data_IF_297043026759
#
_entry.id   IF_297043026759
#
_cell.length_a   1.000
_cell.length_b   1.000
_cell.length_c   1.000
_cell.angle_alpha   90.00
_cell.angle_beta   90.00
_cell.angle_gamma   90.00
#
_symmetry.space_group_name_H-M   'P 1'
#
loop_
_entity.id
_entity.type
_entity.pdbx_description
1 polymer ?
#
# COMPACT_ATOMS: atom_id res chain seq x y z
N UNK A 1 10.18 19.26 9.37
CA UNK A 1 8.47 18.90 8.71
C UNK A 1 8.42 17.98 7.86
N UNK A 2 7.88 17.14 8.07
CA UNK A 2 8.02 15.73 7.34
C UNK A 2 7.44 15.66 5.80
N UNK A 3 7.94 15.08 5.30
CA UNK A 3 7.55 14.82 3.79
C UNK A 3 7.17 14.07 3.08
N UNK A 4 6.40 13.48 2.58
CA UNK A 4 5.85 11.88 2.34
C UNK A 4 5.23 12.47 0.23
N UNK A 5 5.34 11.28 -0.36
CA UNK A 5 4.97 11.16 -1.69
C UNK A 5 3.82 10.33 -1.98
N UNK A 6 2.86 10.31 -2.51
CA UNK A 6 1.66 9.94 -2.84
C UNK A 6 1.29 9.61 -3.73
N UNK A 7 2.51 9.62 -5.26
CA UNK A 7 1.04 9.96 -6.65
C UNK A 7 2.04 8.32 -7.24
N UNK A 8 0.90 7.58 -8.12
CA UNK A 8 1.21 6.35 -8.54
C UNK A 8 2.29 4.82 -8.21
N UNK A 9 2.17 5.03 -6.31
CA UNK A 9 2.49 3.70 -5.75
C UNK A 9 1.82 2.92 -5.91
N UNK A 10 2.18 1.50 -6.53
CA UNK A 10 0.96 0.43 -6.72
C UNK A 10 1.57 -0.67 -6.33
N UNK A 11 3.19 -0.71 -5.80
CA UNK A 11 3.86 -1.87 -5.66
C UNK A 11 4.50 -1.60 -4.20
N UNK A 12 4.99 -2.92 -3.36
CA UNK A 12 5.84 -2.76 -1.98
C UNK A 12 7.24 -2.38 -2.37
N UNK A 13 7.76 -3.11 -3.77
CA UNK A 13 9.18 -2.33 -4.05
C UNK A 13 8.95 -0.75 -3.79
N UNK A 14 8.13 -0.53 -4.65
CA UNK A 14 8.01 1.52 -4.86
C UNK A 14 7.50 1.88 -3.60
N UNK A 15 6.77 1.58 -2.82
CA UNK A 15 6.18 1.53 -1.54
C UNK A 15 7.69 2.09 -0.59
N UNK A 16 8.23 0.95 -0.55
CA UNK A 16 9.73 1.05 0.11
C UNK A 16 10.82 1.98 -0.65
N UNK A 17 11.15 2.36 -1.95
CA UNK A 17 11.80 2.94 -2.44
C UNK A 17 11.50 4.85 -2.15
N UNK A 18 10.30 4.67 -2.22
CA UNK A 18 9.43 5.69 -1.66
C UNK A 18 9.78 6.42 -0.59
N UNK A 19 9.31 5.47 0.57
CA UNK A 19 9.59 5.96 1.59
C UNK A 19 10.82 5.95 2.36
N UNK A 20 12.30 5.28 1.71
CA UNK A 20 13.84 5.54 1.95
C UNK A 20 14.22 6.93 1.35
N UNK A 21 13.60 7.33 0.21
CA UNK A 21 13.97 8.41 0.10
C UNK A 21 12.74 9.82 0.91
N UNK A 22 12.18 9.46 1.88
CA UNK A 22 11.51 10.52 2.15
C UNK A 22 11.05 9.99 4.18
N UNK A 23 9.72 10.68 4.63
CA UNK A 23 9.45 9.95 5.93
C UNK A 23 8.42 9.27 5.69
N UNK A 24 8.21 8.70 4.49
CA UNK A 24 7.08 7.95 4.06
C UNK A 24 6.64 7.85 2.81
N UNK A 25 5.32 7.22 2.79
CA UNK A 25 4.61 6.89 1.40
C UNK A 25 3.09 7.14 1.57
N UNK A 26 2.53 7.33 0.55
CA UNK A 26 1.19 7.67 0.59
C UNK A 26 0.71 6.69 -0.91
N UNK A 27 -0.20 5.35 -0.20
CA UNK A 27 -0.68 4.37 -1.34
C UNK A 27 -2.52 4.79 -1.07
N UNK A 28 -3.11 5.10 -2.29
CA UNK A 28 -4.09 5.04 -2.18
C UNK A 28 -5.26 4.70 -3.32
N UNK A 29 -4.67 5.48 -4.88
CA UNK A 29 -5.05 3.91 -5.85
C UNK A 29 -4.91 2.82 -5.76
N UNK A 30 -4.22 1.92 -5.46
CA UNK A 30 -4.36 0.51 -5.52
C UNK A 30 -5.36 -0.08 -4.24
N UNK A 31 -5.07 0.73 -3.65
CA UNK A 31 -6.26 0.16 -2.16
C UNK A 31 -7.23 0.39 -2.92
N UNK A 32 -7.77 1.65 -3.31
CA UNK A 32 -9.38 1.72 -4.15
C UNK A 32 -9.65 0.98 -5.49
N UNK A 33 -8.46 0.48 -5.95
CA UNK A 33 -8.80 -0.69 -6.96
C UNK A 33 -8.85 -1.84 -6.80
N UNK A 34 -8.20 -2.57 -5.34
CA UNK A 34 -8.50 -4.04 -4.51
C UNK A 34 -10.34 -4.17 -4.22
N UNK A 35 -10.62 -2.46 -3.31
CA UNK A 35 -11.71 -2.43 -3.22
C UNK A 35 -12.80 -2.73 -4.50
N UNK A 36 -12.55 -2.19 -5.42
CA UNK A 36 -13.44 -2.23 -6.95
C UNK A 36 -13.60 -3.45 -7.12
N UNK A 37 -12.29 -3.98 -7.62
CA UNK A 37 -12.43 -5.28 -8.28
C UNK A 37 -13.08 -6.31 -6.81
N UNK A 38 -13.17 -6.22 -5.82
CA UNK A 38 -13.41 -6.61 -4.92
C UNK A 38 -15.77 -6.62 -4.90
N UNK A 39 -15.80 -5.83 -5.17
CA UNK A 39 -17.49 -5.41 -5.45
C UNK A 39 -17.56 -6.01 -7.06
N UNK A 40 -16.82 -6.09 -8.30
CA UNK A 40 -16.64 -6.69 -9.03
C UNK A 40 -16.68 -8.41 -8.94
N UNK A 41 -16.21 -9.19 -8.43
CA UNK A 41 -16.12 -10.16 -7.71
C UNK A 41 -17.17 -10.55 -7.02
N UNK A 42 -18.23 -9.57 -6.41
CA UNK A 42 -19.45 -9.95 -5.48
C UNK A 42 -18.83 -10.69 -4.06
N UNK A 43 -17.40 -10.35 -3.52
CA UNK A 43 -16.64 -10.54 -2.26
C UNK A 43 -17.75 -10.24 -1.26
N UNK A 44 -17.70 -10.52 -0.36
CA UNK A 44 -17.84 -10.33 1.13
C UNK A 44 -17.28 -9.02 1.48
N UNK A 45 -18.06 -8.15 2.35
CA UNK A 45 -17.25 -6.80 2.73
C UNK A 45 -16.00 -7.61 4.34
N UNK A 46 -16.29 -8.70 4.67
CA UNK A 46 -14.67 -9.58 4.94
C UNK A 46 -13.77 -9.70 4.53
N UNK A 47 -13.99 -10.52 3.51
CA UNK A 47 -12.96 -11.08 2.04
C UNK A 47 -11.86 -9.58 1.38
N UNK A 48 -12.95 -8.70 1.18
CA UNK A 48 -12.22 -7.06 1.17
C UNK A 48 -11.27 -6.56 1.97
N UNK A 49 -11.90 -6.77 3.39
CA UNK A 49 -11.32 -6.19 4.16
C UNK A 49 -9.76 -7.00 4.62
N UNK A 50 -10.07 -8.36 4.26
CA UNK A 50 -8.93 -8.91 4.48
C UNK A 50 -7.94 -8.91 2.83
N UNK A 51 -8.21 -9.15 1.83
CA UNK A 51 -7.61 -7.95 0.92
C UNK A 51 -7.04 -7.11 0.79
N UNK A 52 -7.36 -5.92 1.38
CA UNK A 52 -6.38 -5.15 1.53
C UNK A 52 -5.72 -4.79 3.21
N UNK A 53 -6.22 -5.61 4.15
CA UNK A 53 -5.19 -5.61 4.82
C UNK A 53 -3.85 -6.58 4.66
N UNK A 54 -3.73 -7.49 3.57
CA UNK A 54 -2.84 -8.70 3.14
C UNK A 54 -1.97 -7.38 2.24
N UNK A 55 -2.38 -6.59 1.60
CA UNK A 55 -1.67 -5.46 0.88
C UNK A 55 -1.18 -4.55 1.42
N UNK A 56 -1.76 -4.19 2.52
CA UNK A 56 -0.91 -3.20 3.62
C UNK A 56 -0.21 -3.82 3.95
N UNK A 57 -0.06 -4.98 4.72
CA UNK A 57 0.76 -5.59 5.18
C UNK A 57 2.30 -5.88 4.30
N UNK A 58 1.96 -6.12 3.37
CA UNK A 58 2.65 -6.14 2.51
C UNK A 58 3.91 -4.93 1.76
N UNK A 59 3.02 -3.61 2.01
CA UNK A 59 3.41 -2.40 1.48
C UNK A 59 4.53 -2.30 2.98
N UNK A 60 4.16 -2.00 4.10
CA UNK A 60 4.70 -2.33 5.69
C UNK A 60 6.10 -2.80 6.02
N UNK A 61 5.69 -4.23 5.24
CA UNK A 61 6.73 -5.28 5.74
C UNK A 61 8.48 -5.02 4.46
N UNK A 62 7.78 -4.80 3.61
CA UNK A 62 8.73 -3.99 2.18
C UNK A 62 9.38 -2.70 2.89
N UNK A 63 8.89 -1.58 3.32
CA UNK A 63 8.96 -0.37 3.96
C UNK A 63 10.08 -0.80 5.15
N UNK A 64 9.71 -1.56 6.07
CA UNK A 64 10.35 -1.75 7.33
C UNK A 64 11.57 -2.70 6.64
N UNK A 65 11.62 -3.63 6.11
CA UNK A 65 12.85 -4.60 5.30
C UNK A 65 13.73 -3.59 4.59
N UNK A 66 12.94 -2.17 4.21
CA UNK A 66 14.36 -1.03 3.47
C UNK A 66 14.88 -0.03 4.12
N UNK A 67 14.45 0.30 5.66
CA UNK A 67 14.65 1.06 6.40
C UNK A 67 16.29 1.21 6.76
N UNK A 68 17.08 2.38 6.14
CA UNK A 68 18.19 2.54 6.08
C UNK A 68 18.22 3.17 7.51
N UNK A 69 19.37 2.56 8.01
CA UNK A 69 20.07 3.13 9.71
C UNK A 69 20.71 4.08 9.91
#
# INVERSE_FOLDING_TARGET
MPVVTGFGIRTAEQAAHIASLGDGAIVGSAVVEIIAESDTQNLSAEDTARKVSDFTKLLADAISAHKPE
#
